data_IF_870565862862
#
_entry.id   IF_870565862862
#
_cell.length_a   1.000
_cell.length_b   1.000
_cell.length_c   1.000
_cell.angle_alpha   90.00
_cell.angle_beta   90.00
_cell.angle_gamma   90.00
#
_symmetry.space_group_name_H-M   'P 1'
#
loop_
_entity.id
_entity.type
_entity.pdbx_description
1 polymer ?
#
# COMPACT_ATOMS: atom_id res chain seq x y z
N UNK A 1 -45.85 -24.15 8.66
CA UNK A 1 -45.60 -22.87 8.05
C UNK A 1 -43.91 -22.64 8.53
N UNK A 2 -42.94 -22.91 8.38
CA UNK A 2 -41.43 -21.97 8.26
C UNK A 2 -41.05 -20.90 8.12
N UNK A 3 -40.79 -19.66 8.84
CA UNK A 3 -40.94 -18.57 8.40
C UNK A 3 -39.31 -18.49 8.07
N UNK A 4 -38.40 -17.89 6.77
CA UNK A 4 -37.21 -17.88 6.26
C UNK A 4 -36.27 -17.46 7.45
N UNK A 5 -34.89 -18.06 7.97
CA UNK A 5 -34.15 -17.46 8.28
C UNK A 5 -33.69 -16.29 7.33
N UNK A 6 -33.26 -14.94 8.04
CA UNK A 6 -32.70 -13.63 7.52
C UNK A 6 -31.32 -13.91 7.26
N UNK A 7 -30.85 -13.74 5.96
CA UNK A 7 -29.42 -13.76 5.52
C UNK A 7 -28.20 -13.06 6.59
N UNK A 8 -27.53 -13.65 7.15
CA UNK A 8 -26.45 -12.77 7.82
C UNK A 8 -25.45 -11.95 7.06
N UNK A 9 -25.71 -10.58 7.87
CA UNK A 9 -24.63 -9.87 7.40
C UNK A 9 -23.53 -9.90 7.06
N UNK A 10 -22.90 -9.53 5.12
CA UNK A 10 -22.38 -10.08 4.83
C UNK A 10 -20.94 -9.54 5.11
N UNK A 11 -19.52 -9.78 4.94
CA UNK A 11 -18.45 -10.43 6.15
C UNK A 11 -17.69 -8.15 5.62
N UNK A 12 -18.27 -7.31 4.62
CA UNK A 12 -18.08 -5.89 4.27
C UNK A 12 -18.12 -5.29 5.60
N UNK A 13 -19.07 -5.23 6.53
CA UNK A 13 -18.99 -4.62 7.64
C UNK A 13 -18.52 -4.19 8.52
N UNK A 14 -17.36 -5.10 8.70
CA UNK A 14 -16.33 -5.28 9.56
C UNK A 14 -15.35 -4.41 9.49
N UNK A 15 -15.22 -4.04 8.59
CA UNK A 15 -14.23 -3.20 8.06
C UNK A 15 -14.57 -1.42 8.69
N UNK A 16 -15.57 -1.71 8.78
CA UNK A 16 -16.07 0.08 8.79
C UNK A 16 -15.69 0.49 10.47
N UNK A 17 -15.18 -0.43 11.14
CA UNK A 17 -15.07 -0.07 12.65
C UNK A 17 -13.75 0.07 13.08
N UNK A 18 -12.85 0.07 12.07
CA UNK A 18 -11.39 -0.16 12.27
C UNK A 18 -10.35 -0.86 12.80
N UNK A 19 -11.30 -2.18 12.93
CA UNK A 19 -9.76 -3.14 13.50
C UNK A 19 -10.14 -4.57 13.79
N UNK A 20 -9.75 -5.02 12.25
CA UNK A 20 -10.26 -6.88 12.15
C UNK A 20 -9.27 -7.38 12.73
N UNK A 21 -10.09 -8.33 13.25
CA UNK A 21 -9.58 -9.47 14.25
C UNK A 21 -8.06 -9.84 13.41
N UNK A 22 -6.90 -10.40 14.39
CA UNK A 22 -5.79 -10.69 13.17
C UNK A 22 -5.84 -12.28 12.49
N UNK A 23 -6.70 -12.55 12.78
CA UNK A 23 -6.83 -13.82 11.70
C UNK A 23 -7.71 -13.26 10.33
N UNK A 24 -8.54 -12.22 10.45
CA UNK A 24 -8.53 -11.81 9.40
C UNK A 24 -7.42 -10.97 8.67
N UNK A 25 -6.40 -10.38 9.29
CA UNK A 25 -5.78 -9.43 8.75
C UNK A 25 -4.59 -10.51 8.17
N UNK A 26 -4.49 -11.70 8.73
CA UNK A 26 -3.83 -12.46 7.87
C UNK A 26 -4.49 -13.62 6.73
N UNK A 27 -6.01 -13.90 6.78
CA UNK A 27 -5.97 -14.12 5.33
C UNK A 27 -6.38 -13.43 4.10
N UNK A 28 -6.66 -11.82 4.88
CA UNK A 28 -6.36 -10.52 3.73
C UNK A 28 -5.16 -10.58 3.28
N UNK A 29 -4.11 -10.73 4.05
CA UNK A 29 -2.28 -10.81 3.43
C UNK A 29 -2.22 -11.60 2.42
N UNK A 30 -2.50 -13.04 2.56
CA UNK A 30 -2.53 -14.60 2.15
C UNK A 30 -2.89 -14.17 0.56
N UNK A 31 -4.28 -13.49 1.02
CA UNK A 31 -5.10 -13.26 -0.82
C UNK A 31 -4.89 -12.04 -1.32
N UNK A 32 -3.98 -11.16 -0.54
CA UNK A 32 -3.62 -10.02 -1.15
C UNK A 32 -2.96 -10.18 -2.47
N UNK A 33 -3.54 -9.39 -3.48
CA UNK A 33 -3.52 -9.12 -5.43
C UNK A 33 -2.35 -8.37 -5.86
N UNK A 34 -1.07 -7.88 -5.23
CA UNK A 34 0.22 -7.35 -5.19
C UNK A 34 1.31 -7.76 -5.96
N UNK A 35 0.96 -8.82 -6.53
CA UNK A 35 1.82 -9.75 -7.25
C UNK A 35 2.01 -9.48 -9.13
N UNK A 36 0.18 -8.73 -9.21
CA UNK A 36 0.54 -8.28 -10.67
C UNK A 36 1.55 -7.18 -10.76
N UNK A 37 1.78 -5.95 -9.92
CA UNK A 37 2.66 -4.88 -10.11
C UNK A 37 3.84 -4.91 -9.00
N UNK A 38 3.69 -5.57 -7.49
CA UNK A 38 5.60 -5.98 -6.90
C UNK A 38 6.04 -7.35 -7.50
N UNK A 39 6.70 -7.00 -6.99
CA UNK A 39 8.04 -8.28 -7.24
C UNK A 39 8.07 -9.30 -6.00
N UNK A 40 8.10 -10.67 -6.13
CA UNK A 40 8.61 -11.28 -4.95
C UNK A 40 10.26 -11.10 -4.85
N UNK A 41 10.99 -10.39 -3.66
CA UNK A 41 11.70 -10.22 -3.31
C UNK A 41 12.83 -11.24 -2.57
N UNK A 42 13.96 -11.04 -2.83
CA UNK A 42 15.44 -11.98 -1.90
C UNK A 42 14.77 -11.94 -0.71
N UNK A 43 15.66 -12.53 0.22
CA UNK A 43 15.91 -12.48 1.38
C UNK A 43 17.70 -12.65 1.93
N UNK A 44 18.08 -11.47 1.73
CA UNK A 44 19.86 -11.66 1.51
C UNK A 44 20.62 -12.39 2.83
N UNK A 45 21.20 -12.69 2.63
CA UNK A 45 21.87 -12.79 4.39
C UNK A 45 22.83 -11.18 4.03
N UNK A 46 23.37 -10.81 5.16
CA UNK A 46 24.27 -9.94 5.62
C UNK A 46 24.96 -10.48 6.02
N UNK A 47 26.20 -11.22 5.37
CA UNK A 47 27.53 -11.41 6.19
C UNK A 47 28.15 -10.99 7.55
N UNK A 48 28.29 -9.71 6.80
CA UNK A 48 29.71 -8.41 7.01
C UNK A 48 28.75 -8.34 8.34
N UNK A 49 27.44 -7.74 8.12
CA UNK A 49 26.94 -6.73 9.65
C UNK A 49 26.59 -8.18 10.48
N UNK A 50 26.08 -9.57 10.49
CA UNK A 50 25.95 -10.93 10.90
C UNK A 50 27.07 -11.11 12.08
N UNK A 51 28.56 -10.87 11.10
CA UNK A 51 29.41 -10.96 12.09
C UNK A 51 29.60 -9.72 12.65
N UNK A 52 29.88 -8.62 12.65
CA UNK A 52 29.89 -7.37 13.35
C UNK A 52 29.02 -7.84 15.01
N UNK A 53 27.62 -7.73 14.10
CA UNK A 53 26.76 -7.88 15.51
C UNK A 53 26.56 -8.84 15.89
N UNK A 54 27.07 -10.22 15.97
CA UNK A 54 27.36 -11.84 16.79
C UNK A 54 25.98 -12.32 16.63
N UNK A 55 25.15 -11.70 15.27
CA UNK A 55 23.87 -12.24 15.12
C UNK A 55 23.47 -12.58 13.59
N UNK A 56 22.46 -13.47 13.25
CA UNK A 56 21.99 -13.94 11.90
C UNK A 56 21.57 -12.44 11.39
N UNK A 57 21.93 -11.47 10.23
CA UNK A 57 21.39 -10.41 9.60
C UNK A 57 20.59 -10.69 8.45
N UNK A 58 19.29 -10.98 7.97
CA UNK A 58 19.45 -10.50 6.52
C UNK A 58 18.38 -9.19 6.30
N UNK A 59 18.63 -9.26 4.74
CA UNK A 59 18.03 -7.80 4.00
C UNK A 59 16.55 -8.52 3.31
N UNK A 60 15.47 -7.92 3.89
CA UNK A 60 14.26 -8.31 2.96
C UNK A 60 14.60 -7.05 1.79
N UNK A 61 14.88 -7.09 0.36
CA UNK A 61 15.27 -6.35 -0.78
C UNK A 61 14.25 -5.79 -1.33
N UNK A 62 13.02 -5.20 -0.49
CA UNK A 62 12.36 -3.83 -1.25
C UNK A 62 12.59 -2.98 -1.60
N UNK A 63 14.40 -2.97 -1.93
CA UNK A 63 14.62 -1.94 -2.62
C UNK A 63 14.70 -2.30 -4.35
N UNK A 64 14.66 -3.69 -4.78
CA UNK A 64 14.24 -4.13 -5.33
C UNK A 64 13.05 -4.18 -6.45
N UNK A 65 12.40 -3.67 -5.45
CA UNK A 65 10.70 -3.13 -6.41
C UNK A 65 11.06 -2.01 -7.42
N UNK A 66 9.47 -1.90 -8.02
CA UNK A 66 9.56 -0.96 -9.39
C UNK A 66 10.02 0.03 -9.14
N UNK A 67 9.58 0.74 -7.64
CA UNK A 67 9.51 1.61 -7.17
C UNK A 67 10.58 2.09 -5.82
N UNK A 68 11.62 0.95 -6.06
CA UNK A 68 12.60 0.91 -4.93
C UNK A 68 11.74 1.23 -3.17
N UNK A 69 10.48 0.44 -2.83
CA UNK A 69 9.99 0.63 -1.97
C UNK A 69 8.75 -0.57 -1.88
N UNK A 70 8.42 -1.14 -0.58
CA UNK A 70 7.31 -2.06 -0.54
C UNK A 70 6.13 -1.23 -0.32
N UNK A 71 6.35 -0.04 -0.39
CA UNK A 71 4.99 0.90 -0.50
C UNK A 71 3.79 0.58 -1.86
N UNK A 72 4.63 0.08 -2.74
CA UNK A 72 3.69 -0.39 -4.21
C UNK A 72 2.66 -1.41 -3.48
N UNK A 73 2.83 -2.19 -2.88
CA UNK A 73 2.19 -3.21 -2.32
C UNK A 73 1.06 -2.89 -1.80
N UNK A 74 1.29 -2.00 -0.67
CA UNK A 74 -0.12 -1.28 -0.11
C UNK A 74 -0.70 -0.60 -1.21
N UNK A 75 -0.03 0.33 -2.23
CA UNK A 75 -0.98 1.64 -2.68
C UNK A 75 -1.86 0.30 -3.32
N UNK A 76 -1.13 -0.95 -4.47
CA UNK A 76 -2.11 -1.26 -5.04
C UNK A 76 -3.22 -1.92 -5.14
N UNK A 77 -2.94 -3.17 -3.59
CA UNK A 77 -3.55 -3.28 -3.11
C UNK A 77 -4.91 -2.65 -2.83
N UNK A 78 -4.57 -1.78 -2.13
CA UNK A 78 -6.09 -0.36 -1.94
C UNK A 78 -6.95 -0.45 -3.04
N UNK A 79 -6.01 0.29 -3.91
CA UNK A 79 -6.47 0.42 -5.36
C UNK A 79 -7.43 -0.36 -5.86
N UNK A 80 -6.65 -2.05 -6.20
CA UNK A 80 -7.39 -2.78 -6.56
C UNK A 80 -8.73 -3.69 -6.20
N UNK A 81 -8.75 -3.29 -4.72
CA UNK A 81 -9.99 -3.39 -3.92
C UNK A 81 -10.80 -2.44 -3.37
N UNK A 82 -10.55 -1.62 -4.31
CA UNK A 82 -11.73 -0.39 -4.38
C UNK A 82 -12.74 -0.59 -5.30
N UNK A 83 -13.79 -0.38 -5.34
CA UNK A 83 -14.93 -0.42 -6.35
C UNK A 83 -14.63 0.16 -7.76
N UNK A 84 -15.10 -0.38 -8.88
CA UNK A 84 -14.76 0.83 -10.35
C UNK A 84 -15.82 1.96 -10.32
N UNK A 85 -16.62 1.41 -9.58
CA UNK A 85 -17.18 3.37 -9.66
C UNK A 85 -16.80 4.37 -9.20
N UNK A 86 -15.95 3.99 -7.60
CA UNK A 86 -14.96 4.87 -7.28
C UNK A 86 -13.42 5.07 -7.99
N UNK A 87 -13.04 4.61 -8.59
CA UNK A 87 -11.61 4.62 -9.59
C UNK A 87 -12.17 5.37 -10.91
N UNK A 88 -13.29 5.26 -11.34
CA UNK A 88 -13.38 6.00 -12.76
C UNK A 88 -13.84 7.30 -11.97
N UNK A 89 -14.19 7.55 -10.58
CA UNK A 89 -13.95 9.19 -10.26
C UNK A 89 -12.57 9.86 -10.31
N UNK A 90 -11.88 8.81 -10.08
CA UNK A 90 -10.25 8.76 -10.18
C UNK A 90 -9.95 8.50 -8.38
N UNK A 91 -8.63 9.16 -8.12
CA UNK A 91 -7.66 8.61 -6.92
C UNK A 91 -6.95 9.96 -6.47
N UNK A 92 -7.24 10.06 -4.70
CA UNK A 92 -5.78 10.70 -4.30
C UNK A 92 -5.25 10.57 -3.41
N UNK A 93 -4.26 10.94 -3.23
CA UNK A 93 -3.26 11.13 -2.14
C UNK A 93 -2.38 11.82 -1.58
N UNK A 94 -1.49 12.30 -0.59
CA UNK A 94 -0.72 13.20 -0.26
C UNK A 94 0.61 12.58 0.66
N UNK A 95 1.59 12.62 -0.68
CA UNK A 95 2.55 12.36 -0.38
C UNK A 95 3.72 13.19 -1.14
N UNK A 96 5.16 13.10 -0.60
CA UNK A 96 6.17 13.47 -1.51
C UNK A 96 7.28 11.93 -2.00
N UNK A 97 6.68 10.93 -1.45
CA UNK A 97 7.96 10.15 -0.89
C UNK A 97 7.09 8.77 -1.57
N UNK A 98 7.78 7.61 -1.33
CA UNK A 98 7.43 6.22 -1.83
C UNK A 98 6.16 5.83 -2.12
N UNK A 99 5.16 6.32 -1.17
CA UNK A 99 3.49 6.03 -1.51
C UNK A 99 3.29 6.47 -2.66
N UNK A 100 4.09 8.14 -2.77
CA UNK A 100 3.31 8.71 -4.38
C UNK A 100 3.68 8.09 -5.21
N UNK A 101 4.74 7.54 -5.20
CA UNK A 101 5.41 6.51 -6.03
C UNK A 101 4.51 5.36 -6.32
N UNK A 102 4.33 4.67 -5.68
CA UNK A 102 3.32 3.55 -5.31
C UNK A 102 1.79 3.65 -5.73
N UNK A 103 1.33 4.48 -5.23
CA UNK A 103 0.09 5.23 -5.75
C UNK A 103 0.35 5.61 -7.89
N UNK A 104 1.01 6.25 -7.88
CA UNK A 104 1.55 6.25 -9.27
C UNK A 104 1.61 5.57 -10.14
N UNK A 105 2.45 4.51 -10.11
CA UNK A 105 2.70 3.94 -10.80
C UNK A 105 1.69 2.32 -10.77
N UNK A 106 0.55 1.96 -9.41
CA UNK A 106 -0.51 1.63 -8.91
C UNK A 106 -1.60 1.99 -10.22
N UNK A 107 -1.76 3.40 -10.64
CA UNK A 107 -2.72 4.34 -11.16
C UNK A 107 -2.25 3.77 -12.31
N UNK A 108 -1.62 4.19 -13.16
CA UNK A 108 -0.45 3.54 -14.45
C UNK A 108 -1.25 2.18 -14.88
N UNK A 109 -0.53 1.17 -13.85
CA UNK A 109 -0.76 -0.28 -14.14
C UNK A 109 -2.69 -0.70 -14.70
N UNK A 110 -3.30 0.53 -13.67
CA UNK A 110 -4.92 0.38 -13.75
C UNK A 110 -5.63 0.75 -13.94
N UNK A 111 -4.92 1.74 -15.38
CA UNK A 111 -5.65 2.66 -15.88
C UNK A 111 -6.03 3.63 -15.47
N UNK A 112 -5.90 4.31 -13.92
CA UNK A 112 -6.85 5.23 -13.11
C UNK A 112 -6.15 6.55 -12.98
N UNK A 113 -7.33 7.68 -13.47
CA UNK A 113 -6.59 9.05 -13.11
C UNK A 113 -6.24 8.91 -11.53
N UNK A 114 -4.79 9.34 -11.07
CA UNK A 114 -4.36 9.63 -9.74
C UNK A 114 -4.48 10.86 -9.31
N UNK A 115 -4.78 12.14 -8.80
CA UNK A 115 -4.08 13.19 -8.23
C UNK A 115 -2.93 13.15 -6.59
N UNK A 116 -2.01 13.65 -7.08
CA UNK A 116 -0.85 13.28 -5.90
C UNK A 116 -0.62 14.79 -5.67
N UNK A 117 -1.08 15.22 -4.59
CA UNK A 117 -0.11 16.53 -3.54
C UNK A 117 0.89 15.91 -2.73
N UNK A 118 1.42 17.03 -3.17
CA UNK A 118 3.07 17.41 -2.90
C UNK A 118 3.73 18.65 -2.09
N UNK A 119 4.07 18.64 -1.06
CA UNK A 119 4.56 19.91 -0.69
C UNK A 119 5.35 20.68 -1.20
N UNK A 120 5.23 21.92 -1.83
CA UNK A 120 6.16 22.73 -2.24
C UNK A 120 7.29 22.57 -2.30
N UNK A 121 7.52 22.66 -0.96
CA UNK A 121 9.22 22.38 -0.67
C UNK A 121 9.74 20.91 -0.89
N UNK A 122 9.15 19.73 -1.08
CA UNK A 122 9.56 18.11 -1.99
C UNK A 122 10.62 18.23 -3.22
N UNK A 123 11.83 18.01 -2.86
CA UNK A 123 12.82 18.12 -3.85
C UNK A 123 12.63 17.88 -5.28
N UNK A 124 12.71 18.39 -5.98
CA UNK A 124 12.32 18.12 -7.40
C UNK A 124 12.67 16.32 -8.12
N UNK A 125 13.88 16.03 -7.61
CA UNK A 125 13.66 15.15 -8.11
C UNK A 125 12.68 13.40 -7.97
N UNK A 126 11.86 14.02 -6.71
CA UNK A 126 10.70 13.16 -5.87
C UNK A 126 9.68 13.10 -6.98
N UNK A 127 9.39 14.60 -7.26
CA UNK A 127 8.21 15.00 -8.44
C UNK A 127 8.26 14.58 -9.76
N UNK A 128 9.57 14.65 -10.46
CA UNK A 128 10.03 13.66 -11.07
C UNK A 128 9.83 12.07 -11.35
N UNK A 129 10.07 11.67 -10.25
CA UNK A 129 9.81 10.42 -10.08
C UNK A 129 8.71 10.05 -9.99
N UNK A 130 8.02 10.77 -9.42
CA UNK A 130 5.90 10.50 -9.50
C UNK A 130 5.98 10.36 -10.68
N UNK A 131 6.04 11.25 -12.04
CA UNK A 131 5.36 11.72 -12.86
C UNK A 131 6.23 10.62 -13.92
N UNK A 132 7.46 10.47 -13.71
CA UNK A 132 8.03 9.01 -14.58
C UNK A 132 6.93 7.65 -14.65
N UNK A 133 6.69 8.14 -13.01
CA UNK A 133 6.10 5.97 -12.78
C UNK A 133 4.59 6.27 -13.31
N UNK A 134 3.78 7.38 -13.13
CA UNK A 134 2.31 7.60 -13.76
C UNK A 134 2.17 8.19 -14.79
N UNK A 135 2.98 8.38 -15.36
CA UNK A 135 3.08 8.84 -16.77
C UNK A 135 1.66 9.54 -17.19
N UNK A 136 0.68 9.66 -17.99
CA UNK A 136 -0.35 10.45 -18.01
C UNK A 136 -1.72 10.14 -16.95
N UNK A 137 -1.40 9.01 -16.88
CA UNK A 137 -2.51 9.09 -15.91
C UNK A 137 -2.22 9.20 -14.47
N UNK A 138 -1.21 10.64 -13.96
CA UNK A 138 -1.17 10.94 -13.07
C UNK A 138 -0.93 12.85 -13.06
N UNK A 139 -1.40 13.63 -12.62
CA UNK A 139 -1.42 14.94 -12.08
C UNK A 139 -0.99 15.19 -10.71
N UNK A 140 0.29 16.05 -10.83
CA UNK A 140 1.14 16.12 -9.37
C UNK A 140 0.13 18.20 -9.27
N UNK A 141 -0.28 17.70 -7.94
CA UNK A 141 -0.74 19.19 -7.51
C UNK A 141 0.48 19.39 -6.21
N UNK A 142 1.24 20.75 -6.46
CA UNK A 142 2.01 21.42 -5.47
C UNK A 142 1.30 22.27 -4.64
N UNK A 143 1.29 22.03 -3.65
CA UNK A 143 0.39 22.80 -2.17
C UNK A 143 0.96 22.66 -1.27
N UNK A 144 0.83 23.73 -0.26
CA UNK A 144 1.64 23.87 1.07
C UNK A 144 2.90 24.04 1.08
N UNK A 145 3.55 23.59 2.60
CA UNK A 145 4.70 23.71 2.63
C UNK A 145 5.55 22.77 3.83
N UNK A 146 3.98 22.21 3.95
CA UNK A 146 4.21 20.85 5.08
C UNK A 146 3.92 19.76 4.56
N UNK A 147 3.74 18.55 5.19
CA UNK A 147 3.10 17.36 4.63
C UNK A 147 1.58 17.37 5.29
N UNK A 148 1.78 18.05 6.18
CA UNK A 148 0.49 18.15 7.15
C UNK A 148 -1.15 19.32 5.91
N UNK A 149 -0.17 20.54 5.71
CA UNK A 149 -1.03 21.00 4.41
C UNK A 149 -1.39 20.57 3.36
N UNK A 150 -0.27 19.27 3.07
CA UNK A 150 -0.38 19.09 1.72
C UNK A 150 -1.50 17.93 1.70
N UNK A 151 -1.49 17.15 2.92
CA UNK A 151 -3.09 16.80 3.11
C UNK A 151 -3.77 17.24 3.07
N UNK A 152 -4.20 18.00 4.24
CA UNK A 152 -5.52 18.91 4.10
C UNK A 152 -6.10 19.52 2.87
N UNK A 153 -4.67 19.56 1.50
CA UNK A 153 -5.54 19.88 0.34
C UNK A 153 -5.89 18.81 -0.13
N UNK A 154 -5.39 17.77 0.20
CA UNK A 154 -5.41 16.65 -0.67
C UNK A 154 -7.05 16.17 0.20
N UNK A 155 -7.33 16.41 1.34
CA UNK A 155 -8.87 16.45 1.77
C UNK A 155 -10.02 17.19 1.10
N UNK A 156 -9.67 18.30 1.08
CA UNK A 156 -10.41 19.17 0.52
C UNK A 156 -10.65 18.75 -0.95
N UNK A 157 -9.70 18.57 -2.00
CA UNK A 157 -9.88 18.60 -3.33
C UNK A 157 -10.43 16.73 -3.56
N UNK A 158 -10.64 15.88 -2.56
CA UNK A 158 -10.97 14.39 -2.76
C UNK A 158 -12.67 14.64 -1.99
N UNK A 159 -13.13 15.50 -1.58
CA UNK A 159 -14.60 16.23 -1.00
C UNK A 159 -15.31 17.08 -2.31
N UNK A 160 -14.36 17.75 -2.92
CA UNK A 160 -14.94 18.77 -3.91
C UNK A 160 -14.82 18.26 -5.06
N UNK A 161 -14.08 17.36 -5.49
CA UNK A 161 -14.32 16.15 -6.86
C UNK A 161 -14.43 14.95 -6.65
N UNK A 162 -15.14 14.34 -5.42
CA UNK A 162 -15.64 13.00 -5.12
C UNK A 162 -14.44 12.03 -5.23
N UNK A 163 -12.84 12.38 -5.21
CA UNK A 163 -12.30 11.36 -5.34
C UNK A 163 -11.76 10.10 -4.45
N UNK A 164 -11.61 9.40 -5.20
CA UNK A 164 -10.59 8.29 -3.88
C UNK A 164 -9.98 8.88 -3.12
N UNK A 165 -9.72 8.66 -1.25
CA UNK A 165 -8.65 9.22 -1.34
C UNK A 165 -7.51 7.50 -0.54
N UNK A 166 -6.37 7.26 -0.92
CA UNK A 166 -5.51 6.07 -1.08
C UNK A 166 -4.33 6.43 -0.11
N UNK A 167 -4.76 6.16 0.99
CA UNK A 167 -4.14 6.27 2.36
C UNK A 167 -2.50 6.11 2.33
N UNK A 168 -1.75 6.17 3.07
CA UNK A 168 -0.50 6.14 2.99
C UNK A 168 -0.28 4.71 4.32
N UNK A 169 -1.11 4.58 4.81
CA UNK A 169 -1.19 3.99 6.09
C UNK A 169 -2.52 3.81 6.69
N UNK A 170 -2.54 2.92 7.77
CA UNK A 170 -4.06 2.97 8.73
C UNK A 170 -5.14 3.01 7.45
N UNK A 171 -4.79 2.24 6.58
CA UNK A 171 -6.00 1.33 5.94
C UNK A 171 -5.77 -0.64 5.85
N UNK A 172 -6.82 -1.10 6.14
CA UNK A 172 -6.92 -2.19 6.20
C UNK A 172 -6.52 -2.99 5.08
N UNK A 173 -7.16 -2.43 3.85
CA UNK A 173 -6.23 -2.85 2.25
C UNK A 173 -4.86 -2.74 2.19
N UNK A 174 -4.74 -1.24 2.66
CA UNK A 174 -2.97 -1.00 2.57
C UNK A 174 -2.14 -1.95 3.26
N UNK A 175 -2.62 -2.48 5.14
CA UNK A 175 -2.00 -2.83 5.78
C UNK A 175 -1.44 -4.55 5.37
N UNK A 176 -2.65 -5.07 4.54
CA UNK A 176 -2.44 -6.15 4.33
C UNK A 176 -1.97 -6.39 2.90
N UNK A 177 -1.86 -5.41 2.08
CA UNK A 177 -0.67 -5.39 0.90
C UNK A 177 0.70 -5.29 1.63
N UNK A 178 1.11 -4.62 2.52
CA UNK A 178 2.41 -4.28 3.35
C UNK A 178 2.81 -5.33 4.06
N UNK A 179 1.58 -5.89 4.76
CA UNK A 179 1.56 -7.27 4.90
C UNK A 179 2.43 -8.47 4.31
N UNK A 180 2.05 -8.50 2.81
CA UNK A 180 2.88 -9.50 2.16
C UNK A 180 4.49 -9.79 2.06
N UNK A 181 4.98 -8.40 2.70
CA UNK A 181 6.45 -9.00 2.94
C UNK A 181 6.95 -9.88 4.23
N UNK A 182 6.62 -9.86 5.19
CA UNK A 182 6.50 -10.65 6.06
C UNK A 182 5.80 -11.74 5.96
N UNK A 183 5.07 -12.06 4.72
CA UNK A 183 4.65 -13.90 4.19
C UNK A 183 5.45 -14.39 3.83
N UNK A 184 6.25 -13.41 2.86
CA UNK A 184 7.21 -13.87 2.22
C UNK A 184 8.46 -14.51 2.75
N UNK A 185 8.81 -13.41 3.84
CA UNK A 185 9.55 -14.03 5.18
C UNK A 185 9.38 -15.09 5.69
N UNK A 186 8.33 -14.95 6.33
CA UNK A 186 8.03 -16.58 6.59
C UNK A 186 7.98 -17.76 5.97
N UNK A 187 7.77 -17.55 4.34
CA UNK A 187 8.07 -18.65 3.66
C UNK A 187 9.32 -18.92 3.25
N UNK A 188 10.30 -17.93 3.30
CA UNK A 188 11.54 -18.07 3.22
C UNK A 188 12.61 -18.56 4.13
N UNK A 189 12.53 -18.34 5.20
CA UNK A 189 12.46 -18.45 6.70
C UNK A 189 11.58 -19.17 7.41
N UNK A 190 10.66 -20.21 7.61
CA UNK A 190 10.05 -20.70 8.34
C UNK A 190 10.13 -20.88 9.64
N UNK A 191 10.05 -20.41 11.30
CA UNK A 191 9.74 -20.42 12.02
C UNK A 191 9.74 -21.79 12.54
N UNK A 192 11.35 -22.52 12.44
CA UNK A 192 11.10 -23.99 13.24
C UNK A 192 10.45 -23.82 14.53
N UNK A 193 9.38 -24.22 14.90
CA UNK A 193 9.13 -24.44 16.46
C UNK A 193 9.94 -25.57 16.69
N UNK A 194 10.81 -25.13 17.49
CA UNK A 194 11.78 -25.75 18.65
C UNK A 194 10.48 -26.37 19.51
N UNK A 195 10.40 -27.87 19.33
CA UNK A 195 9.95 -28.71 20.34
C UNK A 195 10.12 -28.90 21.40
N UNK A 196 8.94 -28.47 22.65
CA UNK A 196 8.85 -28.54 23.80
C UNK A 196 9.24 -30.13 24.10
N UNK A 197 10.50 -30.55 24.09
CA UNK A 197 11.03 -31.78 24.68
C UNK A 197 10.63 -31.85 26.37
#
# INVERSE_FOLDING_TARGET
MQQPQAATATDTDTFAQGHAAPMEYLRQILTARVYDIARETELDPALGLSRRLGNRVSFKREDNQPVFSFKVRGAYNKMRNTPQAALDRGVITASAGNHAQGVAISAAKLGVRATIVVPQTAPQVKVDAVRAHGGPTVQVVLAGDSYSDAYAHAQTLAAEQNLTFIPAFDDPYVIAGQGTVLSLIHISEPTRRRGIS
#
